data_IF_424470018746
#
_entry.id   IF_424470018746
#
_cell.length_a   1.000
_cell.length_b   1.000
_cell.length_c   1.000
_cell.angle_alpha   90.00
_cell.angle_beta   90.00
_cell.angle_gamma   90.00
#
_symmetry.space_group_name_H-M   'P 1'
#
loop_
_entity.id
_entity.type
_entity.pdbx_description
1 polymer ?
#
# COMPACT_ATOMS: atom_id res chain seq x y z
N UNK A 1 -13.62 11.39 27.24
CA UNK A 1 -13.06 10.99 26.23
C UNK A 1 -12.82 12.21 25.76
N UNK A 2 -10.79 12.28 25.34
CA UNK A 2 -10.48 13.80 24.96
C UNK A 2 -10.57 13.47 23.25
N UNK A 3 -11.01 13.99 22.57
CA UNK A 3 -10.95 14.50 21.43
C UNK A 3 -9.76 15.06 21.05
N UNK A 4 -9.03 14.46 20.29
CA UNK A 4 -7.36 14.83 19.82
C UNK A 4 -6.43 14.13 18.49
N UNK A 5 -7.58 13.69 17.89
CA UNK A 5 -6.37 12.97 16.59
C UNK A 5 -6.29 13.26 15.61
N UNK A 6 -6.23 14.17 15.28
CA UNK A 6 -6.16 15.35 13.95
C UNK A 6 -5.30 16.63 14.29
N UNK A 7 -4.31 16.66 15.01
CA UNK A 7 -3.07 17.26 15.42
C UNK A 7 -2.42 18.12 14.17
N UNK A 8 -1.70 18.91 14.02
CA UNK A 8 -1.01 19.32 12.86
C UNK A 8 0.12 19.02 12.99
N UNK A 9 0.74 18.32 14.24
CA UNK A 9 1.72 17.39 14.32
C UNK A 9 1.52 16.19 13.83
N UNK A 10 0.49 15.25 13.94
CA UNK A 10 -0.14 14.27 12.99
C UNK A 10 -0.11 13.97 11.84
N UNK A 11 -0.58 15.10 11.84
CA UNK A 11 -0.55 15.47 9.65
C UNK A 11 1.07 15.78 9.45
N UNK A 12 1.64 16.41 9.94
CA UNK A 12 3.42 16.34 9.64
C UNK A 12 4.08 15.79 9.84
N UNK A 13 3.47 14.33 10.69
CA UNK A 13 4.59 12.96 10.79
C UNK A 13 3.85 11.89 9.46
N UNK A 14 2.61 12.16 9.05
CA UNK A 14 2.16 11.10 8.22
C UNK A 14 2.57 11.66 6.42
N UNK A 15 2.24 13.01 6.56
CA UNK A 15 3.56 13.35 5.61
C UNK A 15 4.88 13.00 5.42
N UNK A 16 5.58 13.33 6.23
CA UNK A 16 7.20 12.94 6.50
C UNK A 16 7.09 11.66 6.15
N UNK A 17 6.54 10.34 6.96
CA UNK A 17 6.64 8.86 6.65
C UNK A 17 6.18 8.25 4.83
N UNK A 18 5.48 9.33 4.34
CA UNK A 18 4.88 9.25 3.14
C UNK A 18 6.62 9.10 2.13
N UNK A 19 7.15 10.11 2.66
CA UNK A 19 8.40 10.15 1.92
C UNK A 19 10.06 9.00 2.30
N UNK A 20 9.60 8.27 2.98
CA UNK A 20 10.44 7.20 3.52
C UNK A 20 11.16 6.34 2.36
N UNK A 21 12.56 6.01 2.15
CA UNK A 21 12.80 4.98 1.56
C UNK A 21 11.99 3.72 1.60
N UNK A 22 11.85 2.78 0.53
CA UNK A 22 11.52 1.31 0.33
C UNK A 22 13.10 0.66 0.75
N UNK A 23 12.61 -0.55 1.70
CA UNK A 23 13.79 -1.50 1.85
C UNK A 23 14.46 -1.92 0.50
N UNK A 24 15.80 -1.68 0.48
CA UNK A 24 16.47 -2.35 -0.70
C UNK A 24 16.73 -3.39 -1.14
N UNK A 25 15.92 -4.61 0.33
CA UNK A 25 16.11 -6.27 -0.24
C UNK A 25 14.64 -6.22 -0.27
N UNK A 26 13.80 -5.26 -1.02
CA UNK A 26 12.11 -5.39 -1.88
C UNK A 26 12.41 -6.08 -2.63
N UNK A 27 12.20 -7.10 -3.53
CA UNK A 27 12.08 -7.24 -5.01
C UNK A 27 10.61 -7.94 -5.46
N UNK A 28 10.43 -8.29 -6.75
CA UNK A 28 9.24 -8.20 -7.21
C UNK A 28 8.66 -6.65 -7.88
N UNK A 29 7.04 -7.16 -8.09
CA UNK A 29 6.24 -6.43 -8.72
C UNK A 29 4.53 -6.58 -8.06
N UNK A 30 4.15 -5.21 -8.53
CA UNK A 30 2.43 -5.68 -8.50
C UNK A 30 1.84 -7.02 -9.16
N UNK A 31 1.05 -7.98 -8.70
CA UNK A 31 0.52 -9.21 -9.48
C UNK A 31 -1.31 -8.71 -9.59
N UNK A 32 -1.27 -7.40 -9.67
CA UNK A 32 -3.24 -7.27 -9.12
C UNK A 32 -3.31 -8.49 -8.59
N UNK A 33 -3.20 -8.48 -7.33
CA UNK A 33 -3.70 -9.83 -6.06
C UNK A 33 -5.16 -8.61 -5.56
N UNK A 34 -5.05 -7.60 -5.72
CA UNK A 34 -6.35 -6.73 -5.22
C UNK A 34 -5.65 -6.11 -3.73
N UNK A 35 -5.32 -7.52 -2.95
CA UNK A 35 -5.14 -7.21 -1.40
C UNK A 35 -5.05 -5.99 -0.89
N UNK A 36 -3.67 -5.49 -1.33
CA UNK A 36 -3.19 -4.40 -0.45
C UNK A 36 -4.20 -2.89 -0.89
N UNK A 37 -5.32 -3.35 -1.56
CA UNK A 37 -6.16 -2.27 -2.41
C UNK A 37 -6.87 -2.44 -1.30
N UNK A 38 -7.39 -3.39 -0.41
CA UNK A 38 -8.43 -3.64 1.05
C UNK A 38 -8.03 -3.54 2.26
N UNK A 39 -6.68 -3.81 2.42
CA UNK A 39 -5.74 -3.36 3.96
C UNK A 39 -6.59 -2.41 4.80
N UNK A 40 -6.89 -1.36 4.66
CA UNK A 40 -7.53 -0.41 5.69
C UNK A 40 -8.98 -0.34 5.17
N UNK A 41 -9.19 0.06 4.02
CA UNK A 41 -10.78 0.05 3.34
C UNK A 41 -10.82 -0.13 2.37
N UNK A 42 -11.82 -1.07 1.37
CA UNK A 42 -11.98 -1.17 0.08
C UNK A 42 -11.37 -0.26 -0.81
N UNK A 43 -10.55 0.36 -1.40
CA UNK A 43 -10.05 1.22 -2.65
C UNK A 43 -11.09 1.83 -3.46
N UNK A 44 -12.09 2.99 -4.00
CA UNK A 44 -12.52 2.61 -4.41
C UNK A 44 -11.67 2.75 -5.89
N UNK A 45 -11.09 2.74 -6.20
CA UNK A 45 -10.25 2.62 -7.79
C UNK A 45 -10.36 0.69 -7.97
N UNK A 46 -10.19 -0.07 -7.03
CA UNK A 46 -10.21 -1.59 -7.28
C UNK A 46 -11.19 -1.80 -8.18
N UNK A 47 -11.06 -2.35 -9.49
CA UNK A 47 -11.81 -2.88 -10.24
C UNK A 47 -11.72 -4.74 -10.44
N UNK A 48 -12.56 -4.77 -11.02
CA UNK A 48 -12.40 -6.43 -11.75
C UNK A 48 -12.74 -6.39 -12.93
N UNK A 49 -12.19 -7.09 -13.43
CA UNK A 49 -12.58 -7.79 -15.09
C UNK A 49 -13.63 -8.99 -15.13
N UNK A 50 -14.24 -9.19 -16.03
CA UNK A 50 -15.20 -10.66 -16.41
C UNK A 50 -14.76 -11.44 -15.75
N UNK A 51 -13.46 -12.18 -15.69
CA UNK A 51 -12.99 -13.24 -15.19
C UNK A 51 -12.46 -13.11 -14.16
N UNK A 52 -12.97 -12.31 -13.22
CA UNK A 52 -13.05 -11.71 -11.73
C UNK A 52 -11.31 -11.68 -11.57
N UNK A 53 -10.26 -11.30 -12.19
CA UNK A 53 -8.93 -10.46 -11.92
C UNK A 53 -8.84 -8.76 -11.46
N UNK A 54 -8.19 -9.07 -10.42
CA UNK A 54 -8.57 -7.53 -9.97
C UNK A 54 -7.64 -6.62 -10.82
N UNK A 55 -7.48 -5.09 -10.50
CA UNK A 55 -6.61 -4.12 -11.52
C UNK A 55 -7.04 -2.89 -10.60
N UNK A 56 -6.19 -1.92 -10.64
CA UNK A 56 -6.41 -0.54 -10.42
C UNK A 56 -6.49 -0.07 -11.48
N UNK A 57 -7.68 1.20 -11.57
CA UNK A 57 -7.99 1.92 -12.46
C UNK A 57 -7.21 3.75 -12.76
N UNK A 58 -6.43 3.41 -11.32
CA UNK A 58 -5.33 4.35 -11.34
C UNK A 58 -4.10 4.02 -11.48
N UNK A 59 -3.69 2.77 -11.90
CA UNK A 59 -2.76 2.35 -12.09
C UNK A 59 -1.47 3.48 -11.98
N UNK A 60 -1.51 4.06 -12.78
CA UNK A 60 -0.11 5.04 -13.80
C UNK A 60 -0.26 6.22 -12.66
N UNK A 61 -1.10 6.56 -11.84
CA UNK A 61 -1.41 8.06 -11.40
C UNK A 61 -1.52 7.70 -9.44
N UNK A 62 -1.25 6.09 -8.80
CA UNK A 62 -1.30 5.93 -7.66
C UNK A 62 -0.03 6.69 -7.09
N UNK A 63 -0.91 6.63 -5.45
CA UNK A 63 -0.54 7.57 -4.56
C UNK A 63 0.70 6.61 -4.33
N UNK A 64 1.68 7.45 -3.58
CA UNK A 64 3.07 7.22 -2.96
C UNK A 64 2.62 5.86 -2.18
N UNK A 65 1.92 5.94 -1.19
CA UNK A 65 1.60 4.72 -0.27
C UNK A 65 1.73 3.69 -1.09
N UNK A 66 0.71 3.60 -2.00
CA UNK A 66 0.44 2.19 -3.04
C UNK A 66 1.57 2.08 -3.72
N UNK A 67 2.35 3.01 -4.43
CA UNK A 67 3.60 2.38 -5.07
C UNK A 67 4.88 1.88 -3.82
N UNK A 68 4.67 2.70 -2.77
CA UNK A 68 5.67 1.94 -1.58
C UNK A 68 5.54 1.06 -0.57
N UNK A 69 4.42 0.48 -0.87
CA UNK A 69 3.51 -1.02 -0.27
C UNK A 69 4.28 -1.89 -0.97
N UNK A 70 4.94 -3.19 -0.31
CA UNK A 70 5.12 -3.14 1.12
C UNK A 70 6.44 -2.61 1.09
N UNK A 71 6.58 -1.63 2.18
CA UNK A 71 7.82 -0.60 2.47
C UNK A 71 9.34 -1.41 3.00
N UNK A 72 8.78 -2.51 4.31
CA UNK A 72 9.56 -3.04 4.30
C UNK A 72 9.02 -4.74 4.99
N UNK A 73 9.57 -5.68 5.42
CA UNK A 73 8.72 -6.75 5.65
C UNK A 73 8.25 -6.91 6.66
N UNK A 74 8.11 -6.07 7.45
CA UNK A 74 7.62 -5.78 8.76
C UNK A 74 6.25 -5.27 8.45
N UNK A 75 6.18 -4.29 7.71
CA UNK A 75 5.12 -3.78 6.84
C UNK A 75 4.22 -4.97 6.14
N UNK A 76 4.56 -5.79 5.73
CA UNK A 76 3.98 -6.61 4.82
C UNK A 76 3.35 -7.78 4.88
N UNK A 77 2.06 -7.27 5.36
CA UNK A 77 0.56 -7.68 5.96
C UNK A 77 0.21 -8.72 4.56
N UNK A 78 0.58 -8.67 3.23
CA UNK A 78 -0.48 -9.15 2.13
C UNK A 78 0.75 -10.17 2.05
N UNK A 79 1.63 -10.86 2.65
CA UNK A 79 2.77 -12.11 1.64
C UNK A 79 2.22 -12.83 0.95
N UNK A 80 0.94 -13.59 1.42
CA UNK A 80 0.65 -14.74 0.92
C UNK A 80 0.29 -14.68 -0.59
N UNK A 81 0.20 -13.86 -0.96
CA UNK A 81 -0.84 -13.52 -2.12
C UNK A 81 -0.05 -11.88 -3.07
N UNK A 82 0.89 -11.59 -2.71
CA UNK A 82 1.23 -10.14 -3.21
C UNK A 82 2.51 -10.91 -3.66
N UNK A 83 2.98 -10.14 -4.88
CA UNK A 83 4.14 -10.77 -5.64
C UNK A 83 5.02 -9.96 -5.26
N UNK A 84 5.09 -8.72 -4.49
CA UNK A 84 6.42 -8.42 -3.57
C UNK A 84 7.04 -9.30 -2.46
N UNK A 85 8.27 -9.80 -2.64
CA UNK A 85 8.90 -10.43 -1.77
C UNK A 85 10.34 -9.54 -1.03
N UNK A 86 10.78 -10.15 -0.04
CA UNK A 86 11.96 -9.46 1.01
C UNK A 86 13.00 -10.82 1.16
N UNK A 87 14.28 -10.69 0.32
CA UNK A 87 15.28 -11.28 0.89
C UNK A 87 15.68 -10.88 2.42
N UNK A 88 15.89 -11.99 2.90
CA UNK A 88 16.92 -12.27 4.33
C UNK A 88 17.95 -11.83 4.51
#
# INVERSE_FOLDING_TARGET
MNNKRNSLFAKIKRTLFSILPVSQKRKGECVDCGECCKLFNVCPFLKYKSDNKSYCAIYKIRPLNCRKYPRTASEFVTSDTCGYKFKL
#
